data_IF_781650436236
#
_entry.id   IF_781650436236
#
_cell.length_a   1.000
_cell.length_b   1.000
_cell.length_c   1.000
_cell.angle_alpha   90.00
_cell.angle_beta   90.00
_cell.angle_gamma   90.00
#
_symmetry.space_group_name_H-M   'P 1'
#
loop_
_entity.id
_entity.type
_entity.pdbx_description
1 polymer ?
#
# COMPACT_ATOMS: atom_id res chain seq x y z
N UNK A 1 -19.69 -1.12 -29.69
CA UNK A 1 -18.76 -0.41 -29.14
C UNK A 1 -18.63 0.29 -27.37
N UNK A 2 -19.80 -0.96 -27.15
CA UNK A 2 -19.79 -0.55 -25.38
C UNK A 2 -18.71 -1.18 -24.57
N UNK A 3 -18.93 -2.58 -25.31
CA UNK A 3 -17.83 -3.57 -24.27
C UNK A 3 -16.53 -2.79 -23.77
N UNK A 4 -16.01 -2.14 -24.48
CA UNK A 4 -14.60 -2.31 -24.68
C UNK A 4 -14.47 -1.50 -23.25
N UNK A 5 -15.16 -0.03 -22.96
CA UNK A 5 -15.30 1.12 -22.10
C UNK A 5 -14.66 0.30 -20.56
N UNK A 6 -15.51 -0.57 -20.14
CA UNK A 6 -14.94 -0.93 -18.62
C UNK A 6 -13.76 -2.18 -18.81
N UNK A 7 -13.29 -2.68 -20.02
CA UNK A 7 -12.06 -3.16 -20.19
C UNK A 7 -10.46 -2.43 -19.92
N UNK A 8 -11.06 -1.29 -20.66
CA UNK A 8 -10.00 -0.32 -20.56
C UNK A 8 -9.68 0.53 -19.21
N UNK A 9 -10.99 0.74 -18.70
CA UNK A 9 -10.98 1.30 -17.62
C UNK A 9 -10.11 0.59 -16.12
N UNK A 10 -10.52 -0.88 -15.87
CA UNK A 10 -9.92 -1.99 -15.25
C UNK A 10 -8.35 -1.83 -15.61
N UNK A 11 -7.72 -1.87 -17.08
CA UNK A 11 -6.42 -2.02 -17.51
C UNK A 11 -5.88 -0.83 -16.96
N UNK A 12 -6.60 0.66 -17.19
CA UNK A 12 -5.57 1.75 -16.77
C UNK A 12 -5.59 1.72 -15.25
N UNK A 13 -6.80 1.74 -14.31
CA UNK A 13 -6.77 1.57 -12.84
C UNK A 13 -5.59 0.47 -12.39
N UNK A 14 -5.89 -0.50 -12.92
CA UNK A 14 -4.84 -1.82 -12.95
C UNK A 14 -2.83 -0.97 -12.78
N UNK A 15 -3.10 -0.91 -14.01
CA UNK A 15 -2.13 0.21 -14.41
C UNK A 15 -1.52 1.15 -13.31
N UNK A 16 -2.18 1.77 -13.15
CA UNK A 16 -2.52 3.12 -12.11
C UNK A 16 -1.75 3.11 -10.84
N UNK A 17 -2.08 1.65 -10.17
CA UNK A 17 -2.46 0.87 -9.14
C UNK A 17 -0.60 0.10 -9.05
N UNK A 18 -0.64 -0.56 -10.04
CA UNK A 18 0.59 -1.20 -9.88
C UNK A 18 2.04 -0.04 -9.78
N UNK A 19 2.17 1.07 -10.88
CA UNK A 19 2.60 2.04 -10.72
C UNK A 19 3.26 3.02 -9.31
N UNK A 20 1.70 2.84 -8.77
CA UNK A 20 1.76 3.71 -7.39
C UNK A 20 2.22 3.15 -6.77
N UNK A 21 2.00 2.03 -6.36
CA UNK A 21 2.25 0.55 -5.24
C UNK A 21 4.33 0.72 -5.66
N UNK A 22 4.69 0.42 -7.18
CA UNK A 22 6.25 0.23 -6.93
C UNK A 22 6.99 1.79 -6.59
N UNK A 23 6.47 2.76 -6.94
CA UNK A 23 6.75 4.02 -6.28
C UNK A 23 6.64 4.03 -5.06
N UNK A 24 5.51 3.90 -4.35
CA UNK A 24 5.80 3.66 -2.71
C UNK A 24 6.65 3.02 -2.35
N UNK A 25 6.97 1.49 -3.37
CA UNK A 25 7.92 0.40 -2.66
C UNK A 25 9.60 1.09 -2.54
N UNK A 26 9.77 1.94 -3.52
CA UNK A 26 11.16 2.49 -3.99
C UNK A 26 11.12 3.64 -2.33
N UNK A 27 9.70 4.39 -2.45
CA UNK A 27 10.31 5.75 -1.74
C UNK A 27 10.14 5.05 0.33
N UNK A 28 9.81 3.70 0.21
CA UNK A 28 9.86 3.12 1.65
C UNK A 28 11.37 2.59 1.89
N UNK A 29 11.65 1.74 0.33
CA UNK A 29 13.25 1.28 0.84
C UNK A 29 14.26 2.77 0.99
N UNK A 30 14.25 3.70 0.18
CA UNK A 30 14.83 5.06 0.64
C UNK A 30 14.70 5.44 2.20
N UNK A 31 13.80 5.39 2.52
CA UNK A 31 13.49 6.30 4.31
C UNK A 31 13.88 4.54 5.13
N UNK A 32 14.04 3.80 5.06
CA UNK A 32 14.91 2.47 5.25
C UNK A 32 16.15 3.15 5.33
N UNK A 33 16.72 3.08 4.24
CA UNK A 33 17.90 3.30 4.17
C UNK A 33 18.62 4.83 4.88
N UNK A 34 17.96 5.40 4.88
CA UNK A 34 18.38 6.65 4.84
C UNK A 34 17.97 6.50 6.33
N UNK A 35 17.14 6.00 7.03
CA UNK A 35 16.73 5.90 8.68
C UNK A 35 18.43 5.11 9.56
N UNK A 36 18.34 3.84 8.81
CA UNK A 36 19.79 3.23 8.78
C UNK A 36 21.01 3.97 9.33
N UNK A 37 21.29 4.91 8.36
CA UNK A 37 22.49 6.00 8.30
C UNK A 37 21.88 6.93 9.60
N UNK A 38 21.12 7.45 9.86
CA UNK A 38 20.56 8.65 10.97
C UNK A 38 20.61 7.79 11.77
N UNK A 39 19.83 6.77 12.53
CA UNK A 39 19.64 6.66 13.37
C UNK A 39 19.16 5.03 13.93
N UNK A 40 20.54 4.55 13.46
CA UNK A 40 20.18 2.79 13.52
C UNK A 40 19.65 2.12 15.18
N UNK A 41 19.76 2.63 16.00
CA UNK A 41 19.27 2.31 17.33
C UNK A 41 17.63 2.56 17.09
N UNK A 42 17.07 3.45 16.90
CA UNK A 42 15.48 3.72 16.61
C UNK A 42 15.47 2.95 15.12
N UNK A 43 16.16 2.63 14.16
CA UNK A 43 15.76 1.34 13.22
C UNK A 43 15.48 0.21 13.65
N UNK A 44 16.27 -0.18 14.71
CA UNK A 44 16.72 -1.65 15.30
C UNK A 44 15.11 -1.57 16.67
N UNK A 45 14.80 -0.35 17.17
CA UNK A 45 13.75 -0.56 18.18
C UNK A 45 12.29 -0.65 17.09
N UNK A 46 12.24 -0.49 15.86
CA UNK A 46 10.97 -0.23 15.25
C UNK A 46 10.77 -1.29 14.53
N UNK A 47 11.78 -2.75 15.23
CA UNK A 47 11.68 -3.78 14.47
C UNK A 47 11.98 -4.04 12.87
N UNK A 48 13.08 -4.04 12.81
CA UNK A 48 13.62 -4.68 11.29
C UNK A 48 12.30 -5.45 10.86
N UNK A 49 12.01 -5.01 9.87
CA UNK A 49 10.88 -5.47 8.52
C UNK A 49 12.41 -6.17 8.01
N UNK A 50 12.53 -7.57 9.06
CA UNK A 50 13.44 -8.51 8.28
C UNK A 50 12.53 -9.17 6.57
N UNK A 51 12.84 -9.52 6.11
CA UNK A 51 12.42 -10.41 4.80
C UNK A 51 11.38 -11.15 5.08
N UNK A 52 10.62 -11.05 6.55
CA UNK A 52 9.28 -11.75 7.08
C UNK A 52 8.23 -11.58 6.00
N UNK A 53 8.14 -10.16 5.37
CA UNK A 53 6.97 -9.66 4.62
C UNK A 53 7.12 -10.76 2.87
N UNK A 54 7.91 -10.84 2.54
CA UNK A 54 8.31 -11.66 1.49
C UNK A 54 7.92 -13.39 1.73
N UNK A 55 8.27 -13.64 3.16
CA UNK A 55 8.41 -15.48 3.40
C UNK A 55 7.21 -15.21 3.87
N UNK A 56 6.33 -14.67 4.87
CA UNK A 56 5.06 -14.89 5.11
C UNK A 56 3.73 -14.74 4.48
N UNK A 57 3.92 -14.07 3.12
CA UNK A 57 3.19 -14.09 1.91
C UNK A 57 3.11 -15.25 1.32
N UNK A 58 4.05 -15.91 0.79
CA UNK A 58 4.53 -16.91 0.43
C UNK A 58 4.05 -18.01 1.33
N UNK A 59 4.80 -18.28 2.57
CA UNK A 59 4.43 -19.39 3.64
C UNK A 59 2.76 -19.13 3.55
N UNK A 60 2.20 -18.01 3.88
CA UNK A 60 0.56 -18.09 4.20
C UNK A 60 -0.02 -17.96 2.32
N UNK A 61 0.58 -17.93 1.57
CA UNK A 61 -0.09 -18.99 -0.16
C UNK A 61 0.39 -20.51 -0.24
N UNK A 62 0.96 -20.42 0.37
CA UNK A 62 1.28 -22.24 0.56
C UNK A 62 0.63 -23.24 1.86
N UNK A 63 0.49 -22.69 2.87
CA UNK A 63 0.60 -23.22 3.83
C UNK A 63 -1.08 -23.81 4.46
N UNK A 64 -2.19 -22.81 3.87
CA UNK A 64 -3.20 -22.81 4.37
C UNK A 64 -4.42 -22.67 3.38
N UNK A 65 -6.01 -23.60 3.47
CA UNK A 65 -6.89 -23.24 2.89
C UNK A 65 -7.68 -22.58 3.77
N UNK A 66 -8.50 -21.37 3.36
CA UNK A 66 -8.99 -20.12 3.49
C UNK A 66 -10.05 -20.84 5.29
N UNK A 67 -9.57 -20.59 6.25
CA UNK A 67 -10.02 -20.75 7.44
C UNK A 67 -10.17 -18.74 7.83
N UNK A 68 -11.33 -18.58 8.28
CA UNK A 68 -11.72 -16.98 8.47
C UNK A 68 -11.66 -16.81 9.80
N UNK A 69 -10.69 -17.28 10.76
CA UNK A 69 -10.30 -16.94 12.07
C UNK A 69 -9.84 -15.45 11.80
N UNK A 70 -10.36 -14.58 10.97
CA UNK A 70 -10.05 -12.84 11.48
C UNK A 70 -10.06 -12.93 12.81
N UNK A 71 -8.50 -12.74 12.68
CA UNK A 71 -8.18 -11.89 14.20
C UNK A 71 -7.83 -10.79 13.40
N UNK A 72 -8.06 -9.58 13.56
CA UNK A 72 -7.87 -8.37 13.19
C UNK A 72 -6.23 -8.59 12.95
N UNK A 73 -5.64 -8.02 11.57
CA UNK A 73 -4.55 -7.89 11.68
C UNK A 73 -3.73 -6.53 12.11
N UNK A 74 -3.50 -6.53 13.59
CA UNK A 74 -2.76 -5.76 14.12
C UNK A 74 -1.17 -5.59 13.54
N UNK A 75 -1.31 -5.31 12.70
CA UNK A 75 -0.09 -5.78 11.61
C UNK A 75 0.40 -4.24 10.89
N UNK A 76 -0.49 -3.51 11.50
CA UNK A 76 0.84 -1.91 11.07
C UNK A 76 2.35 -2.32 11.39
N UNK A 77 3.19 -2.56 10.64
CA UNK A 77 4.75 -2.52 11.31
C UNK A 77 4.85 -0.80 12.03
N UNK A 78 5.66 -1.22 12.90
CA UNK A 78 5.97 -0.29 13.79
C UNK A 78 6.19 1.08 13.23
N UNK A 79 7.38 0.53 11.69
CA UNK A 79 7.87 1.76 11.32
C UNK A 79 6.36 2.57 10.47
N UNK A 80 5.54 1.31 10.04
CA UNK A 80 4.32 2.16 9.21
C UNK A 80 3.75 2.67 10.44
N UNK A 81 3.42 2.81 11.73
CA UNK A 81 2.59 3.70 12.59
C UNK A 81 4.14 4.89 12.83
N UNK A 82 4.98 4.48 12.88
CA UNK A 82 5.72 5.65 13.18
C UNK A 82 5.49 6.72 12.61
N UNK A 83 5.83 5.89 10.79
CA UNK A 83 5.11 7.08 9.81
C UNK A 83 3.75 7.92 9.49
N UNK A 84 3.02 7.14 10.29
CA UNK A 84 2.02 7.38 9.98
C UNK A 84 1.83 8.83 11.03
N UNK A 85 2.14 8.59 12.48
CA UNK A 85 2.51 9.68 13.74
C UNK A 85 3.54 10.78 12.98
N UNK A 86 4.09 10.89 11.77
CA UNK A 86 5.13 11.61 11.73
C UNK A 86 6.37 12.02 12.80
N UNK A 87 6.65 10.72 13.43
CA UNK A 87 7.82 10.36 13.76
C UNK A 87 9.11 11.22 13.53
N UNK A 88 9.09 10.93 11.78
CA UNK A 88 10.53 11.15 11.50
C UNK A 88 10.89 12.27 10.95
N UNK A 89 9.77 13.11 11.43
CA UNK A 89 10.29 14.83 11.72
C UNK A 89 11.40 15.27 12.95
N UNK A 90 11.23 14.44 13.67
CA UNK A 90 11.98 14.83 15.14
C UNK A 90 13.60 14.55 15.13
N UNK A 91 14.09 13.57 13.49
CA UNK A 91 15.47 13.04 13.24
C UNK A 91 16.20 14.59 12.65
N UNK A 92 15.31 15.92 11.92
CA UNK A 92 15.73 16.68 11.42
C UNK A 92 16.72 15.90 10.23
N UNK A 93 16.36 15.43 9.62
CA UNK A 93 16.66 14.74 8.04
C UNK A 93 15.85 15.61 7.27
N UNK A 94 16.74 16.14 6.17
CA UNK A 94 15.79 16.95 4.36
C UNK A 94 15.12 15.55 3.99
N UNK A 95 15.90 14.81 3.69
CA UNK A 95 16.28 13.85 2.64
C UNK A 95 15.14 12.49 2.98
N UNK A 96 14.94 11.98 4.58
CA UNK A 96 14.20 10.78 5.28
C UNK A 96 12.85 11.92 5.58
N UNK A 97 12.72 12.89 5.42
CA UNK A 97 10.99 13.69 5.62
C UNK A 97 10.97 13.62 4.10
N UNK A 98 11.74 14.14 2.97
CA UNK A 98 10.83 14.17 1.79
C UNK A 98 10.60 12.80 1.50
N UNK A 99 11.20 11.39 1.32
CA UNK A 99 10.76 10.88 1.11
C UNK A 99 9.82 9.77 2.00
N UNK A 100 9.66 10.14 3.41
CA UNK A 100 8.36 9.39 4.06
C UNK A 100 6.99 10.42 3.57
N UNK A 101 7.15 11.48 3.19
CA UNK A 101 5.92 12.52 3.06
C UNK A 101 5.62 11.97 1.41
N UNK A 102 6.43 11.93 0.35
CA UNK A 102 6.30 10.67 -0.43
C UNK A 102 5.69 9.73 -0.62
N UNK A 103 6.12 8.93 0.23
CA UNK A 103 5.35 7.35 0.49
C UNK A 103 4.12 7.59 1.41
N UNK A 104 3.78 8.64 2.01
CA UNK A 104 2.89 8.90 2.42
C UNK A 104 1.50 9.24 1.54
N UNK A 105 2.03 10.28 0.49
CA UNK A 105 1.39 10.46 -0.54
C UNK A 105 0.88 9.50 -1.51
N UNK A 106 1.73 9.00 -1.55
CA UNK A 106 1.64 7.81 -2.56
C UNK A 106 0.28 6.37 -2.12
N UNK A 107 -0.01 6.38 -0.92
CA UNK A 107 -0.44 5.43 -0.31
C UNK A 107 -1.67 5.83 0.08
N UNK A 108 -1.82 7.33 -0.30
CA UNK A 108 -3.42 8.00 -0.02
C UNK A 108 -3.91 7.96 -1.58
N UNK A 109 -2.94 8.25 -2.57
CA UNK A 109 -3.44 8.07 -3.97
C UNK A 109 -3.91 6.80 -4.35
N UNK A 110 -3.02 5.75 -3.86
CA UNK A 110 -3.51 4.80 -4.24
C UNK A 110 -4.79 3.91 -3.27
N UNK A 111 -4.81 4.56 -2.77
CA UNK A 111 -6.45 3.94 -2.16
C UNK A 111 -7.11 4.71 -2.38
N UNK A 112 -7.40 6.06 -3.16
CA UNK A 112 -8.42 6.78 -4.35
C UNK A 112 -8.05 6.12 -5.51
N UNK A 113 -7.19 5.79 -6.02
CA UNK A 113 -7.25 4.66 -7.19
C UNK A 113 -8.10 3.78 -6.78
N UNK A 114 -8.25 3.15 -5.38
CA UNK A 114 -9.19 2.07 -5.53
C UNK A 114 -10.51 1.96 -4.61
N UNK A 115 -11.08 3.23 -4.50
CA UNK A 115 -11.96 3.55 -4.26
C UNK A 115 -12.66 3.68 -5.63
N UNK A 116 -12.15 4.40 -6.12
CA UNK A 116 -12.55 4.57 -7.90
C UNK A 116 -13.21 3.82 -8.34
N UNK A 117 -11.79 2.68 -8.32
CA UNK A 117 -12.33 1.36 -9.31
C UNK A 117 -13.62 0.96 -8.76
N UNK A 118 -13.52 0.52 -7.16
CA UNK A 118 -14.85 0.05 -6.68
C UNK A 118 -16.00 0.92 -6.77
N UNK A 119 -16.02 2.38 -7.08
CA UNK A 119 -16.81 2.97 -7.36
C UNK A 119 -17.45 3.15 -8.58
N UNK A 120 -16.87 2.58 -9.64
CA UNK A 120 -16.87 2.97 -11.08
C UNK A 120 -17.46 1.29 -11.40
N UNK A 121 -16.90 0.30 -10.70
CA UNK A 121 -17.47 -1.17 -10.73
C UNK A 121 -19.19 -1.06 -10.58
N UNK A 122 -18.98 -0.72 -8.89
CA UNK A 122 -20.51 -0.70 -8.57
C UNK A 122 -21.46 -0.38 -9.54
N UNK A 123 -21.10 1.51 -9.58
CA UNK A 123 -22.03 2.00 -10.82
C UNK A 123 -22.63 1.26 -12.26
N UNK A 124 -21.22 0.45 -12.70
CA UNK A 124 -21.79 -0.58 -14.13
C UNK A 124 -22.49 -1.24 -13.59
N UNK A 125 -22.67 -2.26 -12.21
CA UNK A 125 -23.29 -3.37 -11.89
C UNK A 125 -24.50 -2.55 -11.87
N UNK A 126 -24.92 -1.63 -11.38
CA UNK A 126 -26.35 -1.16 -10.95
C UNK A 126 -26.79 -0.40 -12.15
N UNK A 127 -25.79 -0.15 -13.50
CA UNK A 127 -26.44 0.88 -14.81
C UNK A 127 -26.94 -0.92 -15.30
N UNK A 128 -26.21 -2.21 -15.52
CA UNK A 128 -26.60 -3.18 -15.93
C UNK A 128 -27.58 -3.98 -15.77
N UNK A 129 -28.23 -3.81 -14.28
CA UNK A 129 -29.10 -4.42 -13.75
C UNK A 129 -30.29 -3.42 -13.95
N UNK A 130 -30.07 -2.28 -13.99
CA UNK A 130 -31.75 -1.19 -14.52
C UNK A 130 -31.82 -1.96 -15.55
N UNK A 131 -30.88 -1.93 -17.25
CA UNK A 131 -31.11 -2.25 -18.37
C UNK A 131 -31.69 -3.15 -18.40
N UNK A 132 -31.30 -4.52 -17.54
CA UNK A 132 -32.05 -6.12 -17.34
C UNK A 132 -33.56 -5.94 -17.11
N UNK A 133 -34.10 -4.32 -15.90
CA UNK A 133 -35.07 -5.09 -15.93
C UNK A 133 -36.06 -4.46 -16.65
#
# INVERSE_FOLDING_TARGET
>A
MIDYIPTVYIILAGAAFLITYVAMQISLRRVVARLKQVDMPLWLAMGSPEPTYFTRFRDYATSRPINLDVRPPTEYSELSMWLSQRGYKHLHDVGLTINADRYMFLRKVQFAICALAVCAFLYFQFVVHRVAT
#
